data_IF_265514749972
#
_entry.id   IF_265514749972
#
_cell.length_a   1.000
_cell.length_b   1.000
_cell.length_c   1.000
_cell.angle_alpha   90.00
_cell.angle_beta   90.00
_cell.angle_gamma   90.00
#
_symmetry.space_group_name_H-M   'P 1'
#
loop_
_entity.id
_entity.type
_entity.pdbx_description
1 polymer ?
#
# COMPACT_ATOMS: atom_id res chain seq x y z
N UNK A 1 14.93 -5.44 -13.88
CA UNK A 1 14.09 -5.21 -12.50
C UNK A 1 14.09 -6.19 -12.01
N UNK A 2 14.67 -6.32 -10.31
CA UNK A 2 13.98 -7.58 -9.33
C UNK A 2 12.99 -7.35 -9.39
N UNK A 3 12.13 -8.93 -9.47
CA UNK A 3 11.09 -8.74 -9.33
C UNK A 3 11.14 -8.91 -7.50
N UNK A 4 10.49 -8.52 -6.81
CA UNK A 4 10.57 -8.78 -5.03
C UNK A 4 9.02 -9.28 -4.88
N UNK A 5 8.68 -10.49 -4.52
CA UNK A 5 8.00 -10.54 -3.75
C UNK A 5 7.58 -10.09 -2.43
N UNK A 6 5.98 -9.90 -1.89
CA UNK A 6 5.98 -9.60 -0.24
C UNK A 6 5.74 -10.62 0.70
N UNK A 7 6.64 -10.26 1.60
CA UNK A 7 7.30 -11.35 2.48
C UNK A 7 5.66 -12.04 3.24
N UNK A 8 4.41 -11.33 3.32
CA UNK A 8 3.40 -12.49 3.61
C UNK A 8 3.26 -12.46 5.07
N UNK A 9 3.43 -11.30 5.39
CA UNK A 9 3.22 -10.78 6.68
C UNK A 9 2.41 -12.26 7.41
N UNK A 10 2.16 -12.56 8.61
CA UNK A 10 1.23 -13.31 9.06
C UNK A 10 -0.05 -13.31 9.64
N UNK A 11 -1.19 -13.31 9.02
CA UNK A 11 -2.77 -13.15 8.94
C UNK A 11 -2.84 -12.69 10.50
N UNK A 12 -3.46 -12.07 10.90
CA UNK A 12 -3.99 -11.74 12.52
C UNK A 12 -3.20 -10.92 13.15
N UNK A 13 -1.94 -10.33 12.57
CA UNK A 13 -1.12 -9.58 12.86
C UNK A 13 -1.85 -8.33 13.19
N UNK A 14 -1.82 -8.00 14.58
CA UNK A 14 -2.31 -6.24 14.46
C UNK A 14 -1.36 -5.46 13.74
N UNK A 15 -2.27 -4.52 13.12
CA UNK A 15 -1.34 -2.91 12.86
C UNK A 15 -0.20 -2.19 13.25
N UNK A 16 0.53 -2.41 12.72
CA UNK A 16 1.42 -1.71 12.84
C UNK A 16 1.77 -0.25 13.17
N UNK A 17 1.30 0.29 14.55
CA UNK A 17 1.45 1.76 14.71
C UNK A 17 2.62 2.73 13.74
N UNK A 18 1.55 4.36 13.25
CA UNK A 18 2.59 4.85 12.37
C UNK A 18 1.95 6.17 13.08
N UNK A 19 2.51 7.18 12.69
CA UNK A 19 2.44 8.31 12.56
C UNK A 19 3.25 9.29 11.36
N UNK A 20 2.76 9.87 10.31
CA UNK A 20 3.89 10.28 9.24
C UNK A 20 3.42 11.81 9.18
N UNK A 21 3.83 12.43 8.19
CA UNK A 21 3.61 13.64 7.14
C UNK A 21 2.91 12.91 6.02
N UNK A 22 1.59 13.39 5.98
CA UNK A 22 0.81 13.47 4.39
C UNK A 22 1.55 14.35 3.58
N UNK A 23 1.62 13.90 2.36
CA UNK A 23 2.54 14.79 1.70
C UNK A 23 1.86 15.77 0.80
N UNK A 24 0.60 15.49 0.61
CA UNK A 24 -0.31 16.16 0.25
C UNK A 24 -0.82 17.51 1.31
N UNK A 25 -1.49 17.31 2.38
CA UNK A 25 -2.14 17.98 3.24
C UNK A 25 -0.79 18.82 3.96
N UNK A 26 0.30 18.28 3.86
CA UNK A 26 1.32 18.46 5.02
C UNK A 26 1.10 18.47 6.82
N UNK A 27 0.19 17.59 6.77
CA UNK A 27 -0.07 17.18 8.10
C UNK A 27 0.04 16.06 9.21
N UNK A 28 0.14 15.74 10.26
CA UNK A 28 0.82 14.46 10.66
C UNK A 28 -0.64 13.69 10.77
N UNK A 29 -0.45 12.51 9.80
CA UNK A 29 -1.59 11.69 10.30
C UNK A 29 -1.03 10.02 10.51
N UNK A 30 -2.26 9.62 11.22
CA UNK A 30 -1.41 8.17 12.41
C UNK A 30 -2.77 7.35 12.05
N UNK A 31 -1.98 6.02 12.47
CA UNK A 31 -3.23 4.92 12.50
C UNK A 31 -4.61 4.96 13.47
N UNK A 32 -4.30 5.98 14.12
CA UNK A 32 -5.27 6.29 14.94
C UNK A 32 -6.59 6.94 14.31
N UNK A 33 -6.06 7.65 13.52
CA UNK A 33 -7.06 9.04 12.71
C UNK A 33 -8.08 7.89 11.85
N UNK A 34 -7.78 6.64 11.23
CA UNK A 34 -8.82 5.92 11.00
C UNK A 34 -9.99 4.98 11.89
N UNK A 35 -11.30 5.62 11.64
CA UNK A 35 -12.43 5.08 12.63
C UNK A 35 -12.68 3.55 12.03
N UNK A 36 -12.79 3.54 10.13
CA UNK A 36 -13.09 2.72 9.65
C UNK A 36 -13.34 1.45 9.75
N UNK A 37 -14.34 0.17 9.37
CA UNK A 37 -14.74 -1.04 9.51
C UNK A 37 -13.16 -1.50 9.27
N UNK A 38 -13.05 -1.32 8.09
CA UNK A 38 -12.10 -1.83 7.15
C UNK A 38 -11.14 -0.57 6.76
N UNK A 39 -9.46 -0.54 7.40
CA UNK A 39 -8.38 -0.27 6.16
C UNK A 39 -7.37 -0.51 5.88
N UNK A 40 -7.38 -0.22 4.41
CA UNK A 40 -6.37 -0.88 3.52
C UNK A 40 -4.82 0.11 3.86
N UNK A 41 -3.91 -0.35 3.71
CA UNK A 41 -2.74 0.19 3.91
C UNK A 41 -1.71 -0.07 2.39
N UNK A 42 -1.44 0.78 1.71
CA UNK A 42 -0.76 0.68 0.38
C UNK A 42 0.81 0.79 0.92
N UNK A 43 1.51 0.31 0.77
CA UNK A 43 3.00 0.49 0.08
C UNK A 43 3.49 1.20 -1.53
N UNK A 44 3.73 2.11 -1.98
CA UNK A 44 3.55 2.32 -3.22
C UNK A 44 4.20 3.86 -3.54
N UNK A 45 4.83 3.72 -5.06
CA UNK A 45 6.07 5.13 -4.87
C UNK A 45 5.40 5.98 -6.36
N UNK A 46 6.20 6.64 -7.00
CA UNK A 46 6.03 7.68 -7.92
C UNK A 46 6.39 6.93 -9.72
N UNK A 47 7.78 6.23 -8.98
CA UNK A 47 8.67 5.62 -10.02
C UNK A 47 8.53 4.52 -11.04
N UNK A 48 7.76 3.74 -9.99
CA UNK A 48 7.61 1.87 -9.71
C UNK A 48 7.11 1.55 -10.75
N UNK A 49 7.69 0.94 -11.98
CA UNK A 49 6.44 0.36 -13.04
C UNK A 49 5.13 -0.31 -12.99
N UNK A 50 5.18 -1.05 -11.72
CA UNK A 50 4.49 -1.97 -11.18
C UNK A 50 2.80 -1.15 -10.57
N UNK A 51 3.43 0.27 -9.75
CA UNK A 51 2.44 1.21 -9.59
C UNK A 51 2.03 1.68 -10.83
N UNK A 52 3.01 2.73 -11.51
CA UNK A 52 2.34 2.77 -12.66
C UNK A 52 1.08 2.51 -13.58
N UNK A 53 1.27 0.77 -13.62
CA UNK A 53 0.66 -0.33 -14.21
C UNK A 53 -0.61 -0.33 -13.47
N UNK A 54 -0.84 -0.01 -12.22
CA UNK A 54 -2.02 -0.34 -11.43
C UNK A 54 -2.95 0.77 -10.39
N UNK A 55 -2.40 2.23 -10.90
CA UNK A 55 -2.70 3.42 -10.15
C UNK A 55 -4.09 3.53 -10.85
N UNK A 56 -4.23 3.80 -11.58
CA UNK A 56 -5.30 4.10 -12.47
C UNK A 56 -6.75 2.50 -11.79
N UNK A 57 -6.36 1.58 -11.71
CA UNK A 57 -7.15 0.91 -11.02
C UNK A 57 -7.56 0.81 -9.22
N UNK A 58 -6.26 1.24 -8.89
CA UNK A 58 -6.20 2.11 -7.09
C UNK A 58 -6.96 3.09 -7.40
N UNK A 59 -7.15 4.06 -8.29
CA UNK A 59 -8.01 5.30 -8.31
C UNK A 59 -9.30 4.70 -8.04
N UNK A 60 -9.92 4.02 -9.13
CA UNK A 60 -11.23 3.67 -9.90
C UNK A 60 -11.47 2.40 -8.33
N UNK A 61 -10.83 1.86 -7.80
CA UNK A 61 -11.05 1.29 -6.91
C UNK A 61 -11.17 1.90 -5.50
N UNK A 62 -11.25 3.28 -5.22
CA UNK A 62 -11.26 4.05 -4.16
C UNK A 62 -12.47 4.54 -4.37
N UNK A 63 -12.52 4.92 -5.32
CA UNK A 63 -13.90 5.80 -5.98
C UNK A 63 -15.30 4.74 -5.57
N UNK A 64 -14.67 3.78 -6.08
CA UNK A 64 -15.95 2.63 -5.87
C UNK A 64 -16.54 2.02 -4.68
N UNK A 65 -15.28 2.48 -3.33
CA UNK A 65 -15.49 2.47 -2.09
C UNK A 65 -15.75 3.59 -1.16
N UNK A 66 -15.78 5.02 -1.82
CA UNK A 66 -15.70 6.03 -1.63
C UNK A 66 -17.38 6.03 0.15
N UNK A 67 -18.66 6.02 -0.28
CA UNK A 67 -19.77 5.75 0.75
C UNK A 67 -19.32 4.40 1.07
N UNK A 68 -18.31 3.70 1.63
CA UNK A 68 -18.63 2.76 2.17
C UNK A 68 -17.40 2.64 3.39
N UNK A 69 -17.74 2.07 4.81
CA UNK A 69 -16.95 2.52 5.27
C UNK A 69 -15.34 1.63 5.49
N UNK A 70 -14.52 2.43 4.62
CA UNK A 70 -13.39 1.78 4.35
C UNK A 70 -12.60 2.59 4.27
N UNK A 71 -11.65 3.06 4.54
CA UNK A 71 -10.27 3.93 4.56
C UNK A 71 -9.30 3.56 4.15
N UNK A 72 -8.24 4.38 2.85
CA UNK A 72 -7.49 3.77 2.09
C UNK A 72 -6.31 5.23 3.03
N UNK A 73 -5.54 4.58 2.93
CA UNK A 73 -4.17 5.24 3.22
C UNK A 73 -2.54 4.29 2.34
N UNK A 74 -2.03 5.34 1.51
CA UNK A 74 -0.82 4.99 0.77
C UNK A 74 0.32 5.71 1.78
N UNK A 75 1.75 4.66 1.61
CA UNK A 75 3.11 5.16 2.71
C UNK A 75 4.04 5.08 1.20
N UNK A 76 5.33 5.74 1.11
CA UNK A 76 6.39 5.51 0.27
C UNK A 76 7.27 5.65 1.66
N UNK A 77 8.32 4.88 1.78
CA UNK A 77 9.51 4.59 2.28
C UNK A 77 10.23 4.54 1.12
N UNK A 78 10.62 4.93 -0.06
CA UNK A 78 11.90 5.35 -0.91
C UNK A 78 13.15 6.08 -0.67
N UNK A 79 14.15 5.74 -0.42
CA UNK A 79 15.60 6.55 -0.30
C UNK A 79 15.60 7.64 -1.20
N UNK A 80 15.16 8.74 -0.81
CA UNK A 80 15.34 10.45 -1.58
C UNK A 80 16.52 10.84 -2.18
N UNK A 81 17.64 10.16 -1.49
CA UNK A 81 19.13 10.38 -2.14
C UNK A 81 19.70 9.94 -3.37
N UNK A 82 18.39 8.71 -3.72
CA UNK A 82 19.21 7.78 -5.28
C UNK A 82 17.50 8.25 -5.71
N UNK A 83 16.23 8.21 -5.45
CA UNK A 83 15.27 8.62 -5.84
C UNK A 83 14.55 9.46 -5.70
N UNK A 84 15.20 11.20 -5.94
CA UNK A 84 14.48 12.15 -5.74
C UNK A 84 12.73 12.46 -6.14
N UNK A 85 13.05 11.75 -7.09
CA UNK A 85 11.50 11.74 -7.75
C UNK A 85 9.95 10.74 -7.22
N UNK A 86 10.51 10.36 -5.65
CA UNK A 86 9.63 9.90 -4.87
C UNK A 86 9.58 10.30 -4.13
N UNK A 87 9.94 11.93 -4.14
CA UNK A 87 9.64 13.10 -2.99
C UNK A 87 8.52 13.33 -2.33
N UNK A 88 8.20 14.30 -1.31
CA UNK A 88 7.28 14.22 -0.96
C UNK A 88 6.10 15.37 -2.16
N UNK A 89 6.81 16.77 -2.64
CA UNK A 89 6.80 17.28 -3.36
C UNK A 89 5.80 16.32 -4.98
N UNK A 90 6.77 15.23 -5.35
CA UNK A 90 6.53 14.67 -6.36
C UNK A 90 5.07 13.82 -6.17
N UNK A 91 5.31 13.35 -4.81
CA UNK A 91 4.01 12.36 -4.16
C UNK A 91 2.75 13.39 -4.21
N UNK A 92 2.74 14.67 -3.80
CA UNK A 92 1.88 15.38 -3.98
C UNK A 92 1.15 15.74 -5.14
N UNK A 93 2.37 16.06 -6.15
CA UNK A 93 1.48 16.27 -7.73
C UNK A 93 0.95 14.79 -8.28
N UNK A 94 1.53 13.74 -8.03
CA UNK A 94 0.65 12.55 -8.35
C UNK A 94 -0.40 12.47 -7.96
N UNK A 95 -0.48 12.45 -6.47
CA UNK A 95 -2.20 12.35 -5.37
C UNK A 95 -2.91 13.79 -5.99
N UNK A 96 -2.49 14.57 -6.69
CA UNK A 96 -3.06 15.61 -7.18
C UNK A 96 -3.80 15.73 -8.69
N UNK A 97 -2.75 14.74 -9.70
CA UNK A 97 -3.14 14.43 -10.84
C UNK A 97 -3.91 13.31 -11.25
N UNK A 98 -3.99 11.87 -10.01
CA UNK A 98 -4.53 11.01 -10.18
C UNK A 98 -6.30 11.26 -9.46
N UNK A 99 -6.21 12.51 -8.67
CA UNK A 99 -7.64 12.85 -8.10
C UNK A 99 -7.35 11.97 -6.54
N UNK A 100 -6.44 11.54 -6.12
CA UNK A 100 -6.41 10.86 -5.16
C UNK A 100 -7.26 11.64 -3.84
N UNK A 101 -7.88 10.80 -3.17
CA UNK A 101 -8.72 11.71 -1.69
C UNK A 101 -8.18 11.04 -0.66
N UNK A 102 -7.53 9.82 -0.69
CA UNK A 102 -6.57 9.59 0.61
C UNK A 102 -5.20 10.37 0.55
N UNK A 103 -4.90 10.01 1.87
CA UNK A 103 -3.51 10.28 2.39
C UNK A 103 -2.25 9.46 2.13
N UNK A 104 -1.32 10.38 1.56
CA UNK A 104 0.02 9.98 0.87
C UNK A 104 0.86 10.33 1.62
N UNK A 105 1.12 9.03 2.89
CA UNK A 105 2.44 9.41 3.48
C UNK A 105 3.37 8.74 3.10
N UNK A 106 4.77 10.04 3.94
CA UNK A 106 6.23 9.77 3.43
C UNK A 106 6.90 8.92 4.52
N UNK A 107 6.82 7.86 5.06
CA UNK A 107 8.19 7.27 5.82
C UNK A 107 9.71 7.23 5.36
N UNK A 108 9.43 8.60 5.86
CA UNK A 108 11.35 8.82 5.71
C UNK A 108 12.33 8.39 6.57
N UNK A 109 12.18 7.73 7.90
CA UNK A 109 13.24 6.72 8.51
C UNK A 109 13.01 5.30 7.98
N UNK A 110 12.41 4.71 7.07
CA UNK A 110 11.60 3.56 6.82
C UNK A 110 11.18 2.33 7.92
N UNK A 111 10.70 2.97 9.43
CA UNK A 111 10.83 2.18 10.24
C UNK A 111 8.96 1.53 10.15
N UNK A 112 8.08 2.31 9.71
CA UNK A 112 6.75 1.53 9.73
C UNK A 112 6.88 0.78 8.10
N UNK A 113 7.62 1.10 7.13
CA UNK A 113 7.96 -0.21 5.82
C UNK A 113 8.43 -1.49 6.57
N UNK A 114 9.13 -1.29 7.52
CA UNK A 114 10.16 -2.51 8.43
C UNK A 114 9.34 -3.22 9.51
N UNK A 115 8.42 -2.45 10.01
CA UNK A 115 6.73 -2.83 11.01
C UNK A 115 6.04 -3.76 10.19
N UNK A 116 5.45 -3.34 9.18
CA UNK A 116 4.48 -4.22 8.06
C UNK A 116 5.73 -5.00 7.45
N UNK A 117 6.60 -5.02 7.56
CA UNK A 117 7.60 -6.34 6.52
C UNK A 117 7.47 -6.28 5.36
N UNK A 118 7.04 -4.37 5.03
CA UNK A 118 6.59 -4.29 3.43
C UNK A 118 8.28 -4.94 2.67
N UNK A 119 8.26 -5.04 1.32
CA UNK A 119 9.29 -5.84 0.59
C UNK A 119 9.33 -5.00 -1.09
N UNK A 120 8.29 -4.61 -1.41
CA UNK A 120 8.01 -4.29 -2.53
C UNK A 120 7.19 -3.03 -2.93
N UNK A 121 7.12 -2.58 -3.73
CA UNK A 121 5.77 -1.76 -4.45
C UNK A 121 5.50 -2.44 -5.52
N UNK A 122 3.97 -2.26 -5.97
CA UNK A 122 3.02 -1.80 -4.83
C UNK A 122 2.84 -2.94 -3.81
N UNK A 123 2.87 -3.17 -2.22
CA UNK A 123 2.32 -3.82 -1.37
C UNK A 123 0.85 -3.86 -0.57
N UNK A 124 0.15 -4.43 -0.50
CA UNK A 124 -0.89 -4.33 -0.16
C UNK A 124 -1.43 -5.01 0.90
N UNK A 125 -2.24 -4.41 2.13
CA UNK A 125 -2.54 -4.56 3.25
C UNK A 125 -3.75 -4.25 3.75
N UNK A 126 -4.38 -5.10 3.78
CA UNK A 126 -6.31 -4.82 4.67
C UNK A 126 -6.59 -5.22 6.14
N UNK A 127 -6.77 -4.34 6.96
CA UNK A 127 -7.30 -4.44 8.53
C UNK A 127 -8.86 -4.62 8.57
N UNK A 128 -9.48 -5.45 9.63
CA UNK A 128 -10.56 -5.57 10.06
C UNK A 128 -10.49 -4.22 10.98
N UNK A 129 -11.67 -4.40 11.40
CA UNK A 129 -12.20 -3.22 12.60
C UNK A 129 -11.42 -3.50 13.81
N UNK A 130 -11.03 -4.26 14.26
CA UNK A 130 -9.83 -4.40 15.01
C UNK A 130 -8.41 -4.21 14.72
N UNK A 131 -7.99 -3.80 13.34
CA UNK A 131 -7.05 -3.56 12.96
C UNK A 131 -6.29 -5.05 13.23
N UNK A 132 -6.34 -5.81 13.26
CA UNK A 132 -6.19 -7.29 12.79
C UNK A 132 -6.19 -7.52 10.91
N UNK A 133 -4.95 -8.02 10.34
CA UNK A 133 -4.53 -8.05 9.07
C UNK A 133 -5.70 -9.66 8.32
N UNK A 134 -6.48 -8.69 7.78
CA UNK A 134 -6.79 -10.00 6.93
C UNK A 134 -6.59 -10.32 5.58
N UNK A 135 -5.73 -9.37 4.78
CA UNK A 135 -5.16 -10.00 3.68
C UNK A 135 -4.00 -9.46 3.63
N UNK A 136 -3.14 -9.84 2.62
CA UNK A 136 -1.95 -9.27 2.45
C UNK A 136 -1.60 -9.80 0.86
N UNK A 137 -1.08 -8.85 0.01
CA UNK A 137 -1.02 -9.80 -1.40
C UNK A 137 -0.90 -8.92 -2.74
N UNK A 138 -1.27 -9.20 -3.57
CA UNK A 138 -1.43 -8.55 -4.79
C UNK A 138 -2.86 -7.65 -5.31
N UNK A 139 -2.60 -6.83 -5.64
CA UNK A 139 -3.72 -6.03 -6.66
C UNK A 139 -4.68 -6.83 -7.29
N UNK A 140 -4.17 -7.46 -7.79
CA UNK A 140 -4.86 -8.74 -8.95
C UNK A 140 -3.65 -9.40 -9.62
N UNK A 141 -4.06 -10.60 -10.67
CA UNK A 141 -3.50 -11.41 -11.66
C UNK A 141 -2.57 -9.94 -12.55
N UNK A 142 -2.61 -9.38 -12.99
CA UNK A 142 -2.41 -8.55 -14.16
C UNK A 142 -0.83 -7.78 -13.38
N UNK A 143 -0.12 -7.68 -14.68
CA UNK A 143 1.49 -7.55 -14.54
C UNK A 143 1.63 -6.50 -15.72
N UNK A 144 2.69 -5.31 -15.70
CA UNK A 144 3.40 -5.12 -16.53
C UNK A 144 3.57 -5.38 -18.09
N UNK A 145 3.68 -6.87 -17.98
CA UNK A 145 4.44 -7.25 -19.15
C UNK A 145 3.52 -8.28 -19.39
N UNK A 146 2.37 -7.87 -18.49
CA UNK A 146 1.23 -9.31 -19.20
C UNK A 146 -0.05 -8.44 -19.80
N UNK A 147 -0.63 -9.24 -20.88
CA UNK A 147 -1.98 -8.51 -21.27
C UNK A 147 -3.13 -9.32 -20.40
N UNK A 148 -2.99 -8.47 -18.83
CA UNK A 148 -4.31 -9.27 -17.86
C UNK A 148 -5.13 -7.79 -17.27
N UNK A 149 -6.14 -7.55 -17.78
CA UNK A 149 -6.59 -6.37 -17.29
C UNK A 149 -6.44 -6.23 -15.93
N UNK A 150 -6.14 -4.74 -15.38
CA UNK A 150 -6.38 -4.02 -14.19
C UNK A 150 -7.51 -4.04 -13.77
N UNK A 151 -7.91 -4.66 -12.20
CA UNK A 151 -9.39 -4.67 -11.88
C UNK A 151 -9.60 -4.91 -10.78
N UNK A 152 -7.91 -5.27 -9.76
CA UNK A 152 -8.02 -5.14 -8.23
C UNK A 152 -8.87 -6.34 -7.75
N UNK A 153 -9.39 -7.30 -8.77
CA UNK A 153 -10.08 -8.40 -7.71
C UNK A 153 -9.86 -9.17 -6.36
N UNK A 154 -8.94 -9.20 -6.47
CA UNK A 154 -7.85 -9.74 -5.29
C UNK A 154 -8.35 -8.83 -4.39
N UNK A 155 -8.01 -7.60 -4.25
CA UNK A 155 -7.95 -6.69 -2.89
C UNK A 155 -9.14 -6.47 -2.67
N UNK A 156 -10.45 -6.01 -3.95
CA UNK A 156 -11.48 -5.87 -3.71
C UNK A 156 -12.74 -6.73 -3.18
N UNK A 157 -12.22 -8.15 -3.67
CA UNK A 157 -12.84 -9.41 -2.69
C UNK A 157 -12.73 -9.26 -1.45
N UNK A 158 -11.09 -8.71 -0.87
CA UNK A 158 -10.79 -8.78 0.53
C UNK A 158 -11.52 -7.79 1.59
N UNK A 159 -11.66 -6.78 0.78
CA UNK A 159 -12.46 -5.63 1.07
C UNK A 159 -13.73 -5.49 1.22
N UNK A 160 -14.56 -6.42 0.19
CA UNK A 160 -15.46 -6.51 0.31
C UNK A 160 -16.37 -7.73 1.79
N UNK A 161 -15.70 -9.02 1.50
CA UNK A 161 -15.59 -9.81 2.46
C UNK A 161 -15.62 -9.15 3.71
N UNK A 162 -14.40 -8.48 4.36
CA UNK A 162 -15.04 -7.40 5.33
C UNK A 162 -16.08 -6.67 5.58
N UNK A 163 -16.41 -5.63 4.29
CA UNK A 163 -17.66 -5.23 4.71
C UNK A 163 -19.30 -5.82 4.92
N UNK A 164 -19.11 -7.08 4.40
CA UNK A 164 -19.95 -8.40 4.63
C UNK A 164 -19.72 -9.21 5.39
N UNK A 165 -18.98 -8.87 6.47
CA UNK A 165 -19.20 -9.65 8.11
C UNK A 165 -18.25 -11.14 7.13
N UNK A 166 -18.03 -11.63 6.50
CA UNK A 166 -17.37 -12.83 5.53
C UNK A 166 -16.17 -12.61 6.19
N UNK A 167 -15.47 -13.79 6.16
CA UNK A 167 -14.04 -14.47 6.39
C UNK A 167 -13.47 -14.15 5.08
N UNK A 168 -12.12 -13.02 5.49
CA UNK A 168 -11.06 -13.69 3.69
C UNK A 168 -10.48 -14.58 3.91
N UNK A 169 -10.32 -15.55 2.89
CA UNK A 169 -9.59 -16.55 2.38
C UNK A 169 -8.07 -16.31 2.93
N UNK A 170 -8.02 -17.42 3.63
CA UNK A 170 -6.48 -17.45 3.82
C UNK A 170 -5.22 -17.62 2.69
N UNK A 171 -5.54 -18.36 1.84
CA UNK A 171 -4.98 -18.73 0.46
C UNK A 171 -4.90 -17.48 -0.10
N UNK A 172 -3.89 -17.25 0.15
CA UNK A 172 -3.35 -15.33 -0.69
C UNK A 172 -2.25 -15.34 -1.71
N UNK A 173 -2.22 -14.59 -2.94
CA UNK A 173 -1.14 -14.75 -3.62
C UNK A 173 -0.39 -13.15 -3.14
N UNK A 174 0.98 -13.33 -3.04
CA UNK A 174 2.23 -12.48 -3.06
C UNK A 174 1.82 -10.90 -3.74
N UNK A 175 1.93 -9.76 -3.66
CA UNK A 175 2.45 -8.93 -4.15
C UNK A 175 3.55 -8.93 -5.06
N UNK A 176 3.85 -8.75 -6.18
CA UNK A 176 4.82 -8.68 -6.89
C UNK A 176 5.80 -7.38 -7.29
N UNK A 177 6.51 -6.60 -7.23
CA UNK A 177 6.74 -5.45 -7.51
C UNK A 177 8.60 -5.04 -7.22
N UNK A 178 9.03 -4.28 -7.34
CA UNK A 178 10.15 -3.33 -7.42
C UNK A 178 10.15 -3.71 -5.81
N UNK A 179 11.70 -3.84 -5.79
CA UNK A 179 11.99 -4.00 -3.87
C UNK A 179 12.04 -2.34 -3.71
N UNK A 180 11.41 -2.32 -2.57
CA UNK A 180 11.61 -0.95 -1.59
C UNK A 180 13.34 -0.35 -1.66
N UNK A 181 13.75 0.96 -1.82
CA UNK A 181 14.73 1.39 -2.07
C UNK A 181 14.88 1.86 -0.53
N UNK A 182 15.67 0.87 0.12
CA UNK A 182 16.51 1.04 1.49
C UNK A 182 17.81 2.26 1.24
N UNK A 183 18.13 2.74 2.26
CA UNK A 183 18.79 3.61 2.61
C UNK A 183 20.18 3.02 2.77
N UNK A 184 21.09 2.84 2.31
CA UNK A 184 22.31 2.37 2.60
C UNK A 184 22.49 2.13 4.05
N UNK A 185 22.90 0.55 4.92
CA UNK A 185 22.92 0.08 6.18
C UNK A 185 21.39 0.09 7.12
N UNK A 186 20.06 0.39 6.13
CA UNK A 186 19.12 -0.02 6.70
C UNK A 186 18.02 -0.84 6.31
N UNK A 187 18.62 -1.29 5.51
CA UNK A 187 18.06 -2.68 5.07
C UNK A 187 17.80 -3.38 6.42
N UNK A 188 16.35 -4.32 5.62
CA UNK A 188 15.85 -4.80 6.86
C UNK A 188 16.06 -6.24 7.04
N UNK A 189 16.50 -7.32 7.32
CA UNK A 189 16.72 -8.75 7.73
C UNK A 189 16.37 -9.35 6.90
N UNK A 190 14.80 -8.99 6.45
CA UNK A 190 14.40 -10.07 5.51
C UNK A 190 14.17 -9.16 3.41
N UNK A 191 15.39 -8.59 3.37
CA UNK A 191 15.83 -7.86 2.36
C UNK A 191 16.69 -8.59 1.78
N UNK A 192 16.31 -9.36 0.48
CA UNK A 192 17.08 -10.47 -0.23
C UNK A 192 16.71 -10.71 -1.95
#
# INVERSE_FOLDING_TARGET
MVNTPSTMLPLGTKAPDFKLTDAVSGQATSLHDFGTKVLVVMFICNHCPFVIHVREGITQMVRDFDEKDVAFVAINANDLEKYPQDGPEHMKELAEQMGWTFPFLFDEAQEVAKAYRAACTPDFFVFDAKRRLAYRGQFDDSRPSKDTPVNGKDLRAAIQALLDDKPVPAQQKPSIGCNIKWRPGNEPDYFG
#
